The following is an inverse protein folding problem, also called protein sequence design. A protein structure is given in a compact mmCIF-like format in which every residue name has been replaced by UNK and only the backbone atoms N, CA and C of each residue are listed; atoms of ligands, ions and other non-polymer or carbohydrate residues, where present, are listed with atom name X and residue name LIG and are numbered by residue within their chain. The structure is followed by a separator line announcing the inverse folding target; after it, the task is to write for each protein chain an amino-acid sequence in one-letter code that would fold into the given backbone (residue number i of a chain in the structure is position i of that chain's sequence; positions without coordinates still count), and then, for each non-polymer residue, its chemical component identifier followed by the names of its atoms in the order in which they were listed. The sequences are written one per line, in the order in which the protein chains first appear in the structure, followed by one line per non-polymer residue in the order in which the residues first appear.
data_IF_940720543189
#
_entry.id   IF_940720543189
#
_cell.length_a   1.000
_cell.length_b   1.000
_cell.length_c   1.000
_cell.angle_alpha   90.00
_cell.angle_beta   90.00
_cell.angle_gamma   90.00
#
_symmetry.space_group_name_H-M   'P 1'
#
loop_
_entity.id
_entity.type
_entity.pdbx_description
1 polymer ?
#
# COMPACT_ATOMS: atom_id res chain seq x y z
N UNK A 1 -12.30 39.04 -8.03
CA UNK A 1 -11.96 39.56 -6.82
C UNK A 1 -12.17 40.84 -6.84
N UNK A 2 -12.05 41.91 -7.78
CA UNK A 2 -12.49 43.21 -8.07
C UNK A 2 -14.42 43.50 -8.03
N UNK A 3 -14.73 42.60 -8.57
CA UNK A 3 -16.36 42.92 -8.38
C UNK A 3 -16.70 42.78 -6.84
N UNK A 4 -16.07 41.64 -6.49
CA UNK A 4 -16.36 41.50 -4.78
C UNK A 4 -15.73 43.06 -4.08
N UNK A 5 -14.60 43.17 -4.19
CA UNK A 5 -14.12 45.00 -3.76
C UNK A 5 -14.85 45.84 -3.93
N UNK A 6 -15.17 45.79 -4.79
CA UNK A 6 -16.48 46.86 -5.58
C UNK A 6 -17.96 46.79 -5.01
N UNK A 7 -18.29 45.10 -4.86
CA UNK A 7 -19.60 45.29 -4.02
C UNK A 7 -19.37 45.23 -2.61
N UNK A 8 -18.57 44.61 -1.89
CA UNK A 8 -18.42 45.01 -0.54
C UNK A 8 -17.65 46.04 -0.41
N UNK A 9 -17.55 47.42 -0.86
CA UNK A 9 -17.15 48.31 -0.49
C UNK A 9 -15.70 48.43 0.75
N UNK A 10 -14.89 47.57 -0.26
CA UNK A 10 -13.14 47.51 0.77
C UNK A 10 -12.21 47.20 -0.67
N UNK A 11 -11.51 47.51 -0.53
CA UNK A 11 -9.89 47.00 -1.05
C UNK A 11 -9.94 45.87 -1.75
N UNK A 12 -9.51 45.65 -2.89
CA UNK A 12 -9.32 43.78 -2.94
C UNK A 12 -8.18 43.83 -2.20
N UNK A 13 -7.10 44.59 -1.70
CA UNK A 13 -6.34 43.70 -0.50
C UNK A 13 -6.75 43.36 0.45
N UNK A 14 -8.15 43.62 0.81
CA UNK A 14 -8.81 43.29 1.94
C UNK A 14 -9.69 41.98 1.67
N UNK A 15 -10.26 41.76 0.46
CA UNK A 15 -10.42 40.84 -0.25
C UNK A 15 -9.84 39.22 -0.04
N UNK A 16 -8.84 40.09 -0.53
CA UNK A 16 -7.12 38.79 -0.41
C UNK A 16 -6.74 38.36 0.83
N UNK A 17 -6.98 39.37 2.00
CA UNK A 17 -6.50 38.91 2.93
C UNK A 17 -7.48 37.66 3.90
N UNK A 18 -9.34 38.48 3.33
CA UNK A 18 -10.14 37.75 4.01
C UNK A 18 -10.15 36.39 3.00
N UNK A 19 -9.67 36.10 2.23
CA UNK A 19 -9.77 34.80 1.53
C UNK A 19 -8.25 33.72 1.47
N UNK A 20 -7.19 34.66 2.69
CA UNK A 20 -5.88 33.80 2.79
C UNK A 20 -5.84 33.83 4.10
N UNK A 21 -6.64 34.36 5.17
CA UNK A 21 -6.52 34.49 6.50
C UNK A 21 -5.34 35.47 6.57
N UNK A 22 -4.62 35.82 6.28
CA UNK A 22 -2.87 36.06 6.47
C UNK A 22 -2.97 37.42 7.42
N UNK A 23 -3.87 38.59 7.07
CA UNK A 23 -3.71 39.51 8.37
C UNK A 23 -5.22 39.69 8.48
N UNK A 24 -5.30 39.92 9.83
CA UNK A 24 -6.78 40.12 10.81
C UNK A 24 -7.10 41.26 9.78
N UNK A 25 -8.80 41.15 9.45
CA UNK A 25 -9.67 41.42 8.99
C UNK A 25 -10.78 41.57 10.23
N UNK A 26 -11.52 42.77 10.31
CA UNK A 26 -13.02 43.41 11.26
C UNK A 26 -13.68 42.28 10.90
N UNK A 27 -14.11 41.73 11.83
CA UNK A 27 -15.35 41.02 11.47
C UNK A 27 -16.70 41.69 10.74
N UNK A 28 -17.00 43.20 10.55
CA UNK A 28 -17.53 43.17 9.97
C UNK A 28 -17.10 43.74 8.40
N UNK A 29 -16.10 43.81 8.32
CA UNK A 29 -15.88 43.67 6.86
C UNK A 29 -15.86 42.37 6.04
N UNK A 30 -15.22 41.62 7.41
CA UNK A 30 -14.63 39.86 6.78
C UNK A 30 -16.86 39.65 6.40
N UNK A 31 -17.51 39.36 6.84
CA UNK A 31 -18.99 39.73 6.76
C UNK A 31 -19.45 40.09 5.11
N UNK A 32 -18.85 41.10 5.24
CA UNK A 32 -19.60 42.26 3.96
C UNK A 32 -18.61 41.16 2.79
N UNK A 33 -17.76 41.05 3.02
CA UNK A 33 -17.03 40.27 1.88
C UNK A 33 -17.45 38.97 1.32
N UNK A 34 -17.69 37.97 2.51
CA UNK A 34 -18.60 36.83 2.65
C UNK A 34 -20.18 36.76 1.61
N UNK A 35 -20.39 37.90 1.81
CA UNK A 35 -21.96 38.71 1.70
C UNK A 35 -21.77 38.56 -0.13
N UNK A 36 -20.82 39.43 -0.36
CA UNK A 36 -20.21 39.96 -1.53
C UNK A 36 -19.96 38.31 -2.27
N UNK A 37 -18.87 38.03 -1.86
CA UNK A 37 -18.68 37.07 -2.52
C UNK A 37 -20.10 35.58 -2.52
N UNK A 38 -21.40 35.48 -1.92
CA UNK A 38 -21.57 34.61 -2.48
C UNK A 38 -23.36 35.28 -3.00
N UNK A 39 -23.07 36.79 -3.16
CA UNK A 39 -24.33 37.30 -4.45
C UNK A 39 -23.08 37.16 -5.49
N UNK A 40 -22.59 36.72 -5.66
CA UNK A 40 -21.38 36.87 -7.18
C UNK A 40 -21.25 35.63 -7.92
N UNK A 41 -21.31 34.34 -6.63
CA UNK A 41 -21.07 33.48 -6.83
C UNK A 41 -19.93 33.22 -7.70
N UNK A 42 -19.18 34.09 -6.73
CA UNK A 42 -17.62 34.16 -7.11
C UNK A 42 -16.69 32.99 -5.94
N UNK A 43 -15.97 32.25 -6.30
CA UNK A 43 -15.16 31.32 -6.56
C UNK A 43 -14.00 31.55 -6.30
N UNK A 44 -12.95 31.57 -5.59
CA UNK A 44 -11.58 32.24 -5.73
C UNK A 44 -10.66 31.06 -6.39
N UNK A 45 -10.16 31.96 -7.60
CA UNK A 45 -9.38 31.06 -8.37
C UNK A 45 -8.56 30.29 -8.16
N UNK A 46 -8.05 29.00 -8.12
CA UNK A 46 -7.21 27.96 -7.76
C UNK A 46 -5.21 28.79 -8.76
N UNK A 47 -6.01 28.47 -9.74
CA UNK A 47 -4.34 29.17 -10.70
C UNK A 47 -4.18 29.92 -10.28
N UNK A 48 -4.95 31.79 -9.66
CA UNK A 48 -4.50 32.70 -10.02
C UNK A 48 -3.75 32.54 -8.32
N UNK A 49 -4.31 31.60 -7.00
CA UNK A 49 -3.80 31.43 -5.69
C UNK A 49 -2.11 30.56 -5.91
N UNK A 50 -2.10 29.97 -6.98
CA UNK A 50 -1.31 28.98 -6.84
C UNK A 50 -0.28 29.75 -7.75
N UNK A 51 -0.03 30.65 -8.83
CA UNK A 51 1.35 31.35 -9.34
C UNK A 51 1.53 32.74 -7.65
N UNK A 52 0.36 32.74 -7.12
CA UNK A 52 0.83 33.39 -6.12
C UNK A 52 1.91 33.08 -4.93
N UNK A 53 1.25 31.91 -4.55
CA UNK A 53 1.84 31.44 -3.42
C UNK A 53 2.64 30.45 -3.82
N UNK A 54 2.79 29.87 -5.06
CA UNK A 54 4.15 29.03 -5.90
C UNK A 54 3.47 27.74 -5.21
N UNK A 55 2.22 26.93 -4.79
CA UNK A 55 1.83 25.81 -3.93
C UNK A 55 0.47 25.86 -5.02
N UNK A 56 -0.02 24.54 -5.30
CA UNK A 56 -1.12 24.01 -5.47
C UNK A 56 -2.09 23.12 -5.01
N UNK A 57 -1.56 23.22 -3.84
CA UNK A 57 -2.48 22.13 -2.63
C UNK A 57 -3.18 20.77 -3.14
N UNK A 58 -2.28 20.34 -3.93
CA UNK A 58 -2.60 19.35 -4.90
C UNK A 58 -1.34 18.46 -4.93
N UNK A 59 -1.71 17.00 -4.53
CA UNK A 59 -0.92 15.85 -4.74
C UNK A 59 -1.47 14.97 -5.33
N UNK A 60 -0.51 13.97 -5.81
CA UNK A 60 -0.35 13.09 -6.92
C UNK A 60 -0.45 11.51 -6.22
N UNK A 61 -1.40 10.57 -6.19
CA UNK A 61 -0.99 9.27 -5.72
C UNK A 61 -0.90 8.59 -7.35
N UNK A 62 -0.07 7.63 -7.74
CA UNK A 62 0.00 6.97 -8.02
C UNK A 62 0.18 5.45 -7.65
N UNK A 63 -1.10 4.44 -7.81
CA UNK A 63 -1.21 3.49 -7.77
C UNK A 63 -0.83 2.23 -8.54
N UNK A 64 -0.43 0.88 -8.27
CA UNK A 64 -0.50 -0.16 -9.74
C UNK A 64 -1.58 -0.87 -9.82
N UNK A 65 -2.57 -0.75 -8.61
CA UNK A 65 -3.51 -1.77 -9.47
C UNK A 65 -4.79 -0.68 -8.57
N UNK A 66 -6.02 -0.18 -8.92
CA UNK A 66 -7.10 0.01 -8.25
C UNK A 66 -8.28 -0.83 -7.88
N UNK A 67 -7.99 -1.80 -8.40
CA UNK A 67 -8.91 -2.99 -8.57
C UNK A 67 -8.68 -3.49 -7.17
N UNK A 68 -7.51 -3.81 -6.78
CA UNK A 68 -7.11 -4.67 -5.42
C UNK A 68 -7.08 -3.79 -4.00
N UNK A 69 -8.10 -4.24 -3.62
CA UNK A 69 -8.69 -3.55 -2.13
C UNK A 69 -7.52 -2.77 -1.00
N UNK A 70 -6.28 -3.00 -1.43
CA UNK A 70 -5.41 -2.74 -0.56
C UNK A 70 -5.26 -1.06 -0.69
N UNK A 71 -4.71 -0.85 -2.32
CA UNK A 71 -4.98 0.97 -2.52
C UNK A 71 -6.01 1.39 -2.26
N UNK A 72 -7.53 1.18 -2.32
CA UNK A 72 -8.64 2.09 -1.96
C UNK A 72 -8.36 2.77 -0.76
N UNK A 73 -7.92 1.53 0.41
CA UNK A 73 -7.72 1.85 1.91
C UNK A 73 -6.37 2.66 1.88
N UNK A 74 -5.49 2.57 1.24
CA UNK A 74 -4.46 3.56 1.52
C UNK A 74 -4.68 4.92 0.96
N UNK A 75 -5.43 5.07 0.01
CA UNK A 75 -5.64 6.01 -0.85
C UNK A 75 -6.71 6.86 0.19
N UNK A 76 -7.43 6.18 0.90
CA UNK A 76 -8.94 6.89 1.48
C UNK A 76 -7.76 7.85 3.12
N UNK A 77 -7.14 6.67 3.39
CA UNK A 77 -5.58 7.13 4.44
C UNK A 77 -5.33 8.81 3.87
N UNK A 78 -4.45 8.41 2.67
CA UNK A 78 -4.15 9.80 2.05
C UNK A 78 -5.06 10.80 1.95
N UNK A 79 -6.78 10.62 1.44
CA UNK A 79 -7.20 11.93 0.76
C UNK A 79 -7.89 12.52 2.73
N UNK A 80 -8.25 11.40 3.62
CA UNK A 80 -8.57 12.07 5.02
C UNK A 80 -7.51 13.07 5.85
N UNK A 81 -6.27 12.46 5.17
CA UNK A 81 -5.01 13.12 6.47
C UNK A 81 -5.22 14.89 5.14
N UNK A 82 -5.17 14.52 4.14
CA UNK A 82 -5.05 16.22 2.85
C UNK A 82 -5.90 16.97 3.39
N UNK A 83 -6.96 16.16 3.39
CA UNK A 83 -8.38 17.19 3.35
C UNK A 83 -8.33 18.16 4.64
N UNK A 84 -7.76 17.63 5.64
CA UNK A 84 -7.83 18.28 7.21
C UNK A 84 -6.60 19.15 6.68
N UNK A 85 -6.03 19.23 5.41
CA UNK A 85 -5.18 20.44 5.61
C UNK A 85 -5.51 21.48 4.01
N UNK A 86 -6.45 21.20 3.51
CA UNK A 86 -6.92 21.71 2.49
C UNK A 86 -6.23 21.05 0.84
N UNK A 87 -5.50 19.96 0.68
CA UNK A 87 -5.38 19.23 -0.47
C UNK A 87 -6.17 18.50 -1.11
N UNK A 88 -5.45 18.50 -2.17
CA UNK A 88 -6.42 17.62 -2.91
C UNK A 88 -5.62 16.70 -3.35
N UNK A 89 -6.21 15.08 -3.79
CA UNK A 89 -5.60 13.98 -4.33
C UNK A 89 -6.02 13.84 -5.98
N UNK A 90 -5.10 13.70 -6.40
CA UNK A 90 -5.01 13.47 -7.67
C UNK A 90 -4.80 11.63 -7.78
N UNK A 91 -5.35 10.66 -7.95
CA UNK A 91 -5.26 9.64 -8.25
C UNK A 91 -5.18 9.18 -9.78
N UNK A 92 -3.96 8.26 -9.71
CA UNK A 92 -3.74 8.08 -11.18
C UNK A 92 -3.74 6.31 -11.05
N UNK A 93 -4.14 5.57 -11.70
CA UNK A 93 -3.66 3.89 -12.09
C UNK A 93 -2.69 3.33 -12.78
N UNK A 94 -1.58 3.22 -12.84
CA UNK A 94 -0.75 2.51 -13.08
C UNK A 94 -0.58 0.93 -14.36
N UNK A 95 -1.51 0.39 -13.49
CA UNK A 95 -2.42 -0.60 -14.42
C UNK A 95 -1.32 -1.93 -14.57
N UNK A 96 0.06 -1.74 -13.20
CA UNK A 96 1.37 -2.73 -13.27
C UNK A 96 1.96 -2.07 -14.55
N UNK A 97 1.81 -1.26 -15.43
CA UNK A 97 2.55 -0.87 -16.58
C UNK A 97 3.48 0.32 -16.16
N UNK A 98 4.96 0.03 -16.53
CA UNK A 98 5.80 1.08 -16.39
C UNK A 98 5.69 2.17 -17.45
N UNK A 99 5.27 2.02 -18.18
CA UNK A 99 4.63 3.04 -19.30
C UNK A 99 3.84 4.26 -18.91
N UNK A 100 2.61 3.05 -18.26
CA UNK A 100 1.75 4.27 -17.84
C UNK A 100 2.18 5.21 -16.90
N UNK A 101 2.53 4.48 -15.70
CA UNK A 101 3.58 4.90 -14.46
C UNK A 101 3.85 6.39 -15.14
N UNK A 102 5.32 6.30 -16.13
CA UNK A 102 5.80 7.16 -16.36
C UNK A 102 4.72 8.60 -17.05
N UNK A 103 3.64 7.75 -17.94
CA UNK A 103 2.97 8.95 -18.33
C UNK A 103 2.37 9.74 -17.26
N UNK A 104 1.67 8.90 -16.35
CA UNK A 104 0.78 9.45 -15.18
C UNK A 104 1.70 10.92 -14.56
N UNK A 105 3.40 10.09 -14.01
CA UNK A 105 3.86 10.66 -13.61
C UNK A 105 4.56 12.21 -14.05
N UNK A 106 4.26 12.26 -15.67
CA UNK A 106 4.85 13.41 -16.82
C UNK A 106 3.73 14.10 -16.62
N UNK A 107 2.19 13.78 -16.50
CA UNK A 107 1.00 14.72 -16.41
C UNK A 107 1.13 15.27 -14.81
N UNK A 108 1.34 14.67 -13.70
CA UNK A 108 1.27 15.38 -12.23
C UNK A 108 2.06 16.26 -12.52
N UNK A 109 3.36 16.09 -13.10
CA UNK A 109 4.82 17.18 -13.03
C UNK A 109 3.83 17.76 -13.85
N UNK A 110 3.11 17.92 -15.33
CA UNK A 110 3.18 18.67 -15.53
C UNK A 110 1.82 20.06 -15.21
N UNK A 111 0.70 19.05 -14.42
CA UNK A 111 0.04 20.29 -13.64
C UNK A 111 0.67 20.45 -12.37
N UNK A 112 1.67 20.73 -12.04
CA UNK A 112 2.05 21.16 -10.94
C UNK A 112 2.09 20.83 -9.63
N UNK A 113 1.39 19.67 -9.62
CA UNK A 113 1.63 19.12 -8.07
C UNK A 113 2.11 19.08 -7.38
N UNK A 114 2.01 19.32 -5.86
CA UNK A 114 3.00 19.79 -4.93
C UNK A 114 4.25 18.70 -4.31
N UNK A 115 3.89 17.37 -4.64
CA UNK A 115 4.11 16.31 -4.71
C UNK A 115 3.62 14.88 -4.90
N UNK A 116 4.10 13.74 -4.94
CA UNK A 116 3.66 12.38 -5.41
C UNK A 116 4.06 11.45 -4.47
N UNK A 117 2.80 10.53 -3.86
CA UNK A 117 2.64 9.07 -3.23
C UNK A 117 3.04 8.68 -4.88
N UNK A 118 3.81 7.13 -4.30
CA UNK A 118 4.51 6.51 -5.23
C UNK A 118 3.94 4.84 -5.06
N UNK A 119 3.49 3.95 -4.81
CA UNK A 119 3.58 2.67 -5.55
C UNK A 119 4.01 2.15 -6.87
N UNK A 120 5.54 2.21 -6.42
CA UNK A 120 6.37 1.67 -7.82
C UNK A 120 5.77 0.53 -8.78
N UNK A 121 5.66 0.64 -9.94
CA UNK A 121 5.88 -0.81 -10.77
C UNK A 121 6.96 -1.78 -10.54
N UNK A 122 6.64 -2.94 -11.00
CA UNK A 122 8.22 -3.81 -10.94
C UNK A 122 9.18 -3.50 -11.93
N UNK A 123 10.78 -2.88 -11.48
CA UNK A 123 11.42 -2.84 -12.75
C UNK A 123 11.21 -1.18 -13.31
N UNK A 124 10.35 -0.68 -12.52
CA UNK A 124 9.97 0.95 -13.11
C UNK A 124 11.12 1.73 -12.94
N UNK A 125 11.56 2.59 -13.80
CA UNK A 125 12.46 3.81 -13.44
C UNK A 125 11.64 5.24 -13.83
N UNK A 126 10.67 5.14 -14.35
CA UNK A 126 9.72 6.26 -14.42
C UNK A 126 10.35 7.61 -13.47
N UNK A 127 10.35 7.28 -12.00
CA UNK A 127 10.23 8.45 -10.99
C UNK A 127 11.92 9.23 -11.05
N UNK A 128 12.64 7.60 -11.94
CA UNK A 128 14.46 8.86 -11.93
C UNK A 128 14.68 9.75 -12.13
N UNK A 129 13.69 10.58 -13.03
CA UNK A 129 13.79 11.94 -13.32
C UNK A 129 13.39 12.87 -12.05
N UNK A 130 12.46 12.49 -11.52
CA UNK A 130 11.68 13.48 -10.46
C UNK A 130 12.62 13.29 -9.18
N UNK A 131 13.51 11.88 -9.00
CA UNK A 131 14.47 12.33 -7.90
C UNK A 131 15.71 13.17 -8.48
N UNK A 132 16.42 12.47 -9.00
CA UNK A 132 17.24 13.27 -9.82
C UNK A 132 16.79 15.31 -9.39
N UNK A 133 15.83 15.47 -9.88
CA UNK A 133 15.25 17.15 -9.68
C UNK A 133 14.60 17.25 -8.23
N UNK A 134 14.91 16.70 -7.00
CA UNK A 134 14.53 16.32 -5.95
C UNK A 134 13.33 16.97 -5.62
N UNK A 135 12.44 16.27 -6.53
CA UNK A 135 11.10 16.39 -6.69
C UNK A 135 10.23 15.98 -5.24
N UNK A 136 9.52 16.33 -4.91
CA UNK A 136 8.94 16.01 -3.74
C UNK A 136 8.40 14.76 -3.68
N UNK A 137 8.50 13.85 -3.03
CA UNK A 137 7.84 12.49 -3.60
C UNK A 137 8.42 11.07 -2.56
N UNK A 138 7.56 10.32 -1.94
CA UNK A 138 7.51 9.51 -1.19
C UNK A 138 7.12 7.93 -2.02
N UNK A 139 8.20 6.87 -1.50
CA UNK A 139 7.19 5.48 -1.80
C UNK A 139 6.26 5.16 -1.29
N UNK A 140 5.51 4.40 -1.51
CA UNK A 140 4.18 3.83 -0.44
C UNK A 140 4.53 2.41 -0.93
N UNK A 141 4.16 1.40 0.09
CA UNK A 141 4.14 -0.26 0.11
C UNK A 141 5.52 -0.80 -0.65
N UNK A 142 5.65 -0.39 -1.89
CA UNK A 142 6.07 -0.87 -3.11
C UNK A 142 7.68 0.01 -3.15
N UNK A 143 8.95 -0.43 -2.57
CA UNK A 143 10.20 0.18 -2.41
C UNK A 143 10.74 0.09 -3.52
N UNK A 144 11.37 1.51 -4.74
CA UNK A 144 12.80 0.58 -5.63
C UNK A 144 13.82 0.21 -4.71
N UNK A 145 15.09 -0.67 -5.51
CA UNK A 145 15.79 -1.20 -4.99
C UNK A 145 16.94 -0.28 -4.53
N UNK A 146 17.17 0.61 -4.89
CA UNK A 146 18.41 1.79 -5.13
C UNK A 146 17.94 3.13 -4.74
N UNK A 147 17.31 3.22 -4.25
CA UNK A 147 16.61 4.70 -3.39
C UNK A 147 17.26 4.72 -2.10
N UNK A 148 17.07 5.97 -1.82
CA UNK A 148 17.96 6.70 -0.33
C UNK A 148 16.55 7.82 -0.17
N UNK A 149 15.16 7.56 -0.85
CA UNK A 149 14.24 8.66 -0.47
C UNK A 149 13.20 7.80 0.17
N UNK A 150 12.29 9.13 0.39
CA UNK A 150 11.23 8.63 1.32
C UNK A 150 10.66 7.15 1.57
N UNK A 151 10.23 6.33 2.38
CA UNK A 151 9.67 5.82 1.97
C UNK A 151 8.57 5.25 3.35
N UNK A 152 7.11 4.99 2.87
CA UNK A 152 6.41 4.24 4.11
C UNK A 152 6.01 2.59 3.36
N UNK A 153 6.70 1.32 4.44
CA UNK A 153 5.55 0.29 3.54
C UNK A 153 5.45 -0.72 4.91
N UNK A 154 4.69 -1.37 5.15
CA UNK A 154 4.36 -2.52 5.62
C UNK A 154 6.16 -3.55 6.07
N UNK A 155 6.09 -3.75 7.23
CA UNK A 155 7.06 -4.61 7.80
C UNK A 155 6.87 -5.73 7.26
N UNK A 156 7.42 -5.79 6.06
CA UNK A 156 7.06 -7.25 5.29
C UNK A 156 7.91 -8.08 5.76
N UNK A 157 9.07 -8.25 6.29
CA UNK A 157 9.85 -9.31 6.55
C UNK A 157 9.59 -9.86 7.83
N UNK A 158 8.69 -9.06 9.08
CA UNK A 158 7.83 -9.80 10.23
C UNK A 158 6.78 -10.16 9.45
N UNK A 159 6.01 -9.22 9.07
CA UNK A 159 4.79 -10.28 8.43
C UNK A 159 4.82 -11.77 7.53
N UNK A 160 5.55 -11.78 7.03
CA UNK A 160 6.03 -12.58 6.37
C UNK A 160 6.61 -14.21 7.93
N UNK A 161 7.56 -13.32 8.66
CA UNK A 161 7.98 -14.44 10.01
C UNK A 161 6.72 -14.92 11.07
N UNK A 162 5.78 -13.59 11.15
CA UNK A 162 4.53 -14.30 11.93
C UNK A 162 3.48 -15.15 11.18
N UNK A 163 3.39 -14.80 9.90
CA UNK A 163 2.80 -16.26 9.42
C UNK A 163 3.47 -17.61 9.33
N UNK A 164 4.71 -17.62 8.94
CA UNK A 164 5.41 -19.17 9.07
C UNK A 164 5.22 -19.12 10.36
N UNK A 165 5.86 -18.41 11.24
CA UNK A 165 5.73 -19.04 13.02
C UNK A 165 4.59 -19.62 13.50
N UNK A 166 3.75 -19.22 13.10
CA UNK A 166 2.59 -19.55 13.62
C UNK A 166 1.97 -21.09 13.05
N UNK A 167 1.94 -21.37 11.94
CA UNK A 167 2.10 -22.54 10.99
C UNK A 167 3.22 -23.79 11.89
N UNK A 168 4.30 -23.71 12.12
CA UNK A 168 5.48 -24.08 12.94
C UNK A 168 5.33 -24.22 14.32
N UNK A 169 4.88 -23.31 15.07
CA UNK A 169 3.81 -23.61 16.62
C UNK A 169 2.66 -24.54 16.61
N UNK A 170 1.85 -24.60 15.61
CA UNK A 170 0.87 -25.54 15.59
C UNK A 170 1.45 -27.28 14.66
N UNK A 171 3.11 -27.04 14.49
CA UNK A 171 3.70 -28.09 14.29
C UNK A 171 3.76 -28.66 13.15
N UNK A 172 3.48 -27.31 11.79
CA UNK A 172 3.34 -27.90 10.53
C UNK A 172 4.91 -27.98 9.64
N UNK A 173 5.30 -28.89 9.27
CA UNK A 173 6.78 -28.82 8.80
C UNK A 173 6.54 -28.99 7.05
N UNK A 174 5.86 -29.35 6.37
CA UNK A 174 6.13 -29.01 5.18
C UNK A 174 4.96 -27.87 4.88
N UNK A 175 5.53 -26.79 5.12
CA UNK A 175 4.77 -24.99 4.51
C UNK A 175 5.12 -25.08 3.02
N UNK A 176 4.51 -24.65 2.51
CA UNK A 176 4.16 -23.77 0.99
C UNK A 176 4.42 -22.37 1.18
N UNK A 177 4.41 -21.62 0.44
CA UNK A 177 4.33 -20.29 0.42
C UNK A 177 4.54 -19.75 -1.13
N UNK A 178 3.36 -19.32 -1.25
CA UNK A 178 2.82 -18.41 -3.13
C UNK A 178 3.02 -17.37 -2.83
N UNK A 179 4.01 -16.61 -2.97
CA UNK A 179 4.23 -15.55 -3.09
C UNK A 179 4.24 -14.52 -4.75
N UNK A 180 3.75 -13.34 -4.95
CA UNK A 180 4.42 -12.82 -6.12
C UNK A 180 5.80 -12.23 -6.79
N UNK A 181 5.58 -11.95 -7.50
CA UNK A 181 6.71 -10.87 -8.28
C UNK A 181 7.95 -10.73 -6.89
N UNK A 182 8.77 -11.34 -7.17
CA UNK A 182 10.09 -11.02 -6.12
C UNK A 182 10.87 -9.61 -6.69
N UNK A 183 10.41 -9.09 -7.77
CA UNK A 183 11.41 -7.64 -8.16
C UNK A 183 10.74 -6.47 -7.20
N UNK A 184 9.30 -6.96 -7.14
CA UNK A 184 8.75 -6.27 -5.79
C UNK A 184 8.97 -6.37 -4.32
N UNK A 185 9.52 -5.42 -3.33
CA UNK A 185 9.79 -5.70 -2.43
C UNK A 185 8.86 -6.55 -1.23
N UNK A 186 7.69 -5.85 -1.25
CA UNK A 186 7.01 -6.26 -0.35
C UNK A 186 6.82 -7.98 0.00
N UNK A 187 6.45 -8.97 -1.64
CA UNK A 187 6.86 -10.24 -1.87
C UNK A 187 8.43 -11.05 -1.76
N UNK A 188 9.47 -9.90 -1.98
CA UNK A 188 10.65 -10.81 -1.46
C UNK A 188 11.05 -10.46 -0.22
N UNK A 189 10.65 -9.27 0.71
CA UNK A 189 11.08 -9.17 2.13
C UNK A 189 10.35 -10.35 3.02
N UNK A 190 8.61 -10.54 2.01
CA UNK A 190 7.62 -11.78 3.04
C UNK A 190 8.41 -13.06 2.64
N UNK A 191 9.06 -13.33 1.92
CA UNK A 191 9.69 -14.58 1.59
C UNK A 191 10.86 -14.30 2.48
N UNK A 192 11.44 -13.92 2.55
CA UNK A 192 12.48 -13.50 3.59
C UNK A 192 12.12 -13.93 5.20
N UNK A 193 11.00 -13.01 5.56
CA UNK A 193 10.77 -13.36 6.81
C UNK A 193 10.07 -14.99 6.88
N UNK A 194 9.72 -15.62 6.08
CA UNK A 194 9.31 -17.22 5.93
C UNK A 194 10.58 -17.76 6.12
N UNK A 195 11.48 -17.74 5.12
CA UNK A 195 12.59 -18.21 5.47
C UNK A 195 13.15 -18.58 6.56
N UNK A 196 13.63 -17.07 7.53
CA UNK A 196 14.10 -16.51 8.48
C UNK A 196 13.44 -17.82 9.61
N UNK A 197 11.78 -17.67 10.14
CA UNK A 197 11.09 -18.27 10.96
C UNK A 197 11.40 -20.12 10.62
N UNK A 198 11.34 -20.86 9.50
CA UNK A 198 11.87 -21.89 8.95
C UNK A 198 13.16 -22.01 9.34
N UNK A 199 13.92 -21.45 9.02
CA UNK A 199 15.43 -21.54 9.70
C UNK A 199 15.48 -21.78 11.00
N UNK A 200 14.95 -20.76 12.31
CA UNK A 200 15.08 -20.71 13.51
C UNK A 200 14.13 -21.94 14.06
N UNK A 201 13.31 -22.32 13.74
CA UNK A 201 13.04 -23.37 13.46
C UNK A 201 13.21 -24.71 13.15
N UNK A 202 14.68 -24.91 12.43
CA UNK A 202 15.15 -26.20 11.74
C UNK A 202 14.62 -26.92 10.76
N UNK A 203 13.56 -26.36 10.09
CA UNK A 203 12.71 -26.69 9.15
C UNK A 203 12.67 -26.41 8.35
N UNK A 204 13.74 -27.77 7.32
CA UNK A 204 13.91 -27.60 5.71
C UNK A 204 13.41 -26.53 5.06
N UNK A 205 13.28 -25.61 4.02
CA UNK A 205 12.63 -25.28 3.46
C UNK A 205 12.85 -25.76 1.59
N UNK A 206 12.09 -26.31 0.98
CA UNK A 206 12.05 -26.78 -0.24
C UNK A 206 11.59 -26.26 -1.18
N UNK A 207 12.03 -26.10 -2.24
CA UNK A 207 12.35 -25.82 -3.23
C UNK A 207 11.03 -25.60 -3.84
N UNK A 208 10.58 -26.63 -4.09
CA UNK A 208 9.14 -27.05 -4.65
C UNK A 208 7.82 -26.49 -4.11
N UNK A 209 8.30 -26.19 -2.48
CA UNK A 209 6.94 -25.14 -1.89
C UNK A 209 6.71 -24.01 -2.07
N UNK A 210 8.16 -23.10 -2.29
CA UNK A 210 8.11 -21.93 -3.04
C UNK A 210 7.50 -21.52 -4.33
N UNK A 211 6.23 -21.13 -4.43
CA UNK A 211 5.73 -20.68 -6.03
C UNK A 211 5.80 -19.20 -5.87
N UNK A 212 6.60 -18.67 -6.71
CA UNK A 212 6.69 -17.15 -7.62
C UNK A 212 6.09 -17.11 -8.66
N UNK A 213 5.11 -15.71 -8.46
CA UNK A 213 4.17 -16.03 -9.91
C UNK A 213 4.39 -14.08 -10.07
N UNK A 214 3.42 -13.73 -11.02
CA UNK A 214 2.53 -12.54 -11.01
C UNK A 214 1.41 -12.22 -10.01
N UNK A 215 0.87 -11.13 -9.53
CA UNK A 215 0.10 -10.73 -8.51
C UNK A 215 -1.46 -11.04 -9.26
N UNK A 216 -1.82 -12.06 -9.90
CA UNK A 216 -3.30 -12.69 -10.20
C UNK A 216 -3.97 -13.66 -9.97
N UNK A 217 -5.39 -13.85 -10.07
CA UNK A 217 -6.28 -15.05 -9.30
C UNK A 217 -5.36 -16.28 -9.90
N UNK A 218 -5.45 -16.33 -11.20
CA UNK A 218 -4.68 -17.67 -12.26
C UNK A 218 -3.22 -17.96 -11.63
N UNK A 219 -2.54 -17.31 -10.95
CA UNK A 219 -1.05 -17.18 -10.71
C UNK A 219 -1.36 -18.51 -9.46
N UNK A 220 -2.51 -18.05 -8.56
CA UNK A 220 -3.18 -18.40 -7.32
C UNK A 220 -3.31 -19.91 -7.68
N UNK A 221 -4.57 -19.81 -8.66
CA UNK A 221 -4.81 -21.24 -9.39
C UNK A 221 -3.29 -22.32 -9.67
N UNK A 222 -2.63 -21.72 -10.56
CA UNK A 222 -1.54 -22.48 -10.90
C UNK A 222 -0.73 -23.18 -9.64
N UNK A 223 -0.72 -21.98 -9.01
CA UNK A 223 0.25 -22.51 -7.80
C UNK A 223 -0.32 -23.39 -6.84
N UNK A 224 -1.91 -23.37 -6.43
CA UNK A 224 -2.82 -24.25 -5.57
C UNK A 224 -2.69 -25.59 -6.35
N UNK A 225 -2.91 -25.80 -7.72
CA UNK A 225 -2.56 -27.08 -8.40
C UNK A 225 -1.63 -27.69 -8.43
N UNK A 226 -0.23 -26.95 -8.96
CA UNK A 226 1.10 -27.88 -8.65
C UNK A 226 1.43 -28.62 -7.13
N UNK A 227 1.29 -27.16 -6.05
CA UNK A 227 1.00 -27.79 -4.87
C UNK A 227 0.18 -28.89 -4.84
N UNK A 228 -0.89 -29.34 -4.63
CA UNK A 228 -0.97 -30.33 -4.59
C UNK A 228 -1.07 -31.02 -5.14
N UNK A 229 -0.70 -31.55 -6.68
CA UNK A 229 0.18 -32.55 -7.27
C UNK A 229 1.28 -32.70 -6.89
N UNK A 230 2.46 -32.51 -6.10
CA UNK A 230 3.04 -32.88 -5.74
C UNK A 230 3.15 -34.50 -5.12
N UNK A 231 4.13 -35.55 -5.13
CA UNK A 231 4.04 -36.59 -4.94
C UNK A 231 3.82 -36.08 -2.54
N UNK A 232 4.81 -34.96 -2.27
CA UNK A 232 4.52 -35.02 -0.76
C UNK A 232 3.66 -33.24 -1.08
N UNK A 233 2.46 -33.31 -0.64
CA UNK A 233 1.77 -31.91 -0.68
C UNK A 233 2.14 -31.68 0.79
N UNK A 234 2.24 -29.99 0.29
CA UNK A 234 2.59 -29.37 1.97
C UNK A 234 1.11 -29.56 2.84
N UNK A 235 1.00 -29.37 4.36
CA UNK A 235 0.18 -29.06 5.21
C UNK A 235 -0.24 -28.08 5.30
N UNK A 236 0.54 -27.08 5.33
CA UNK A 236 -0.30 -25.65 5.33
C UNK A 236 0.94 -24.85 4.09
N UNK A 237 -0.36 -23.53 3.82
CA UNK A 237 0.11 -22.84 2.72
C UNK A 237 0.38 -21.70 3.03
N UNK A 238 0.64 -20.91 3.05
CA UNK A 238 0.85 -19.34 3.08
C UNK A 238 1.20 -18.21 2.08
N UNK A 239 -0.12 -17.96 1.53
CA UNK A 239 -0.41 -16.79 0.65
C UNK A 239 -0.46 -15.46 0.53
N UNK A 240 0.69 -14.52 0.16
CA UNK A 240 1.40 -13.25 0.43
C UNK A 240 0.79 -12.23 -0.49
N UNK A 241 -0.50 -12.84 -1.17
CA UNK A 241 -1.20 -11.71 -1.63
C UNK A 241 -2.77 -11.81 -1.42
N UNK A 242 -3.63 -11.28 -1.67
CA UNK A 242 -5.24 -11.57 -2.00
C UNK A 242 -5.51 -11.97 -3.04
N UNK A 243 -5.60 -11.32 -4.16
CA UNK A 243 -5.45 -12.33 -5.26
C UNK A 243 -4.93 -13.27 -5.41
N UNK A 244 -3.94 -13.70 -4.97
CA UNK A 244 -3.35 -15.65 -5.08
C UNK A 244 -4.02 -16.33 -4.00
N UNK A 245 -4.77 -15.83 -3.20
CA UNK A 245 -5.67 -16.25 -1.76
C UNK A 245 -6.49 -16.44 -2.45
N UNK A 246 -7.23 -16.09 -3.75
CA UNK A 246 -8.74 -16.51 -4.38
C UNK A 246 -8.56 -17.07 -4.88
N UNK A 247 -7.24 -17.38 -5.91
CA UNK A 247 -6.83 -18.64 -6.43
C UNK A 247 -6.60 -19.87 -5.65
N UNK A 248 -5.91 -20.15 -4.85
CA UNK A 248 -5.29 -21.42 -4.15
C UNK A 248 -7.04 -21.63 -3.05
N UNK A 249 -7.52 -20.69 -3.03
CA UNK A 249 -9.38 -21.09 -2.16
C UNK A 249 -9.93 -21.93 -3.02
N UNK A 250 -9.59 -21.32 -4.44
CA UNK A 250 -10.73 -21.65 -5.38
C UNK A 250 -10.04 -23.33 -5.70
N UNK A 251 -9.10 -23.12 -5.79
CA UNK A 251 -8.60 -25.01 -6.23
C UNK A 251 -8.55 -25.74 -5.08
N UNK A 252 -8.39 -25.23 -3.56
CA UNK A 252 -9.18 -26.33 -2.57
C UNK A 252 -10.50 -26.37 -2.90
N UNK A 253 -11.34 -25.27 -2.76
CA UNK A 253 -12.78 -25.55 -3.10
C UNK A 253 -12.96 -26.50 -4.11
N UNK A 254 -12.15 -26.52 -5.49
CA UNK A 254 -12.93 -27.38 -6.47
C UNK A 254 -12.33 -28.70 -6.05
N UNK A 255 -11.32 -29.64 -5.43
CA UNK A 255 -10.68 -30.45 -5.01
C UNK A 255 -11.35 -30.73 -3.83
N UNK A 256 -12.08 -30.06 -3.16
CA UNK A 256 -12.69 -30.60 -1.93
C UNK A 256 -12.06 -31.09 -0.55
N UNK A 257 -10.29 -29.98 -0.70
CA UNK A 257 -10.19 -30.45 0.03
C UNK A 257 -10.42 -29.70 1.31
N UNK A 258 -10.54 -30.24 2.99
CA UNK A 258 -11.25 -29.95 3.97
C UNK A 258 -10.31 -28.91 4.58
N UNK A 259 -10.64 -27.75 5.13
CA UNK A 259 -9.43 -26.56 6.08
C UNK A 259 -10.12 -26.59 7.13
N UNK A 260 -9.49 -26.52 7.83
CA UNK A 260 -8.09 -26.86 8.27
C UNK A 260 -7.80 -28.13 8.20
N UNK A 261 -8.86 -29.45 8.68
CA UNK A 261 -8.56 -30.63 8.80
C UNK A 261 -7.87 -31.31 7.66
N UNK A 262 -7.11 -31.19 6.08
CA UNK A 262 -6.42 -31.41 5.57
C UNK A 262 -5.02 -30.62 5.06
N UNK A 263 -5.44 -29.20 5.23
CA UNK A 263 -4.55 -28.52 4.79
C UNK A 263 -5.07 -27.12 5.53
N UNK A 264 -3.83 -26.66 6.27
CA UNK A 264 -3.77 -25.03 7.02
C UNK A 264 -3.51 -23.98 5.64
N UNK A 265 -4.09 -22.87 5.86
CA UNK A 265 -4.11 -22.10 4.88
C UNK A 265 -4.04 -20.33 6.04
N UNK A 266 -2.87 -19.58 5.55
CA UNK A 266 -3.07 -18.37 6.20
C UNK A 266 -2.57 -17.62 4.76
N UNK A 267 -3.65 -16.25 4.75
CA UNK A 267 -3.78 -15.28 3.94
C UNK A 267 -3.03 -13.89 4.11
N UNK A 268 -3.11 -13.29 3.33
CA UNK A 268 -2.64 -11.77 3.57
C UNK A 268 -3.62 -11.05 3.17
N UNK A 269 -3.57 -9.96 3.92
CA UNK A 269 -5.05 -9.03 3.76
C UNK A 269 -5.66 -9.35 4.46
N UNK A 270 -6.46 -8.66 5.54
CA UNK A 270 -7.26 -8.92 6.05
C UNK A 270 -8.21 -8.24 6.01
N UNK A 271 -9.14 -8.07 4.93
CA UNK A 271 -10.84 -7.57 4.48
C UNK A 271 -11.74 -8.42 5.44
N UNK A 272 -12.91 -7.66 5.14
CA UNK A 272 -13.75 -8.14 6.15
C UNK A 272 -14.92 -9.30 5.70
N UNK A 273 -14.43 -9.68 4.24
CA UNK A 273 -14.72 -10.82 3.69
C UNK A 273 -14.06 -11.99 4.24
N UNK A 274 -12.62 -11.96 4.61
CA UNK A 274 -11.79 -13.18 5.61
C UNK A 274 -12.64 -13.75 6.58
N UNK A 275 -13.50 -13.08 7.49
CA UNK A 275 -14.22 -13.38 8.74
C UNK A 275 -15.57 -14.17 8.13
N UNK A 276 -15.68 -13.93 6.68
CA UNK A 276 -17.47 -14.78 6.03
C UNK A 276 -16.98 -15.63 5.51
N UNK A 277 -16.00 -16.10 5.19
CA UNK A 277 -15.36 -17.56 4.80
C UNK A 277 -15.38 -18.75 5.62
N UNK A 278 -16.19 -19.83 5.07
CA UNK A 278 -15.79 -20.99 5.83
C UNK A 278 -15.21 -22.26 5.93
N UNK A 279 -14.43 -22.53 6.41
CA UNK A 279 -13.79 -21.62 7.65
C UNK A 279 -12.94 -19.73 7.11
N UNK A 280 -13.40 -19.02 7.90
CA UNK A 280 -13.38 -17.83 8.29
C UNK A 280 -11.16 -18.27 8.37
N UNK A 281 -10.74 -16.89 7.42
CA UNK A 281 -9.52 -17.39 7.26
C UNK A 281 -8.07 -16.47 8.05
N UNK A 282 -7.26 -17.42 8.54
CA UNK A 282 -6.26 -16.73 9.29
C UNK A 282 -5.99 -16.02 8.52
N UNK A 283 -5.18 -14.75 8.43
CA UNK A 283 -4.42 -13.46 7.86
C UNK A 283 -3.69 -12.51 8.60
N UNK A 284 -2.63 -12.26 7.42
CA UNK A 284 -1.78 -11.03 8.05
C UNK A 284 -2.57 -10.04 7.89
N UNK A 285 -2.95 -9.01 8.83
CA UNK A 285 -3.65 -7.58 8.54
C UNK A 285 -2.25 -6.54 8.48
N UNK A 286 -2.47 -5.85 7.56
CA UNK A 286 -1.96 -4.90 7.34
C UNK A 286 -2.95 -3.03 7.72
N UNK A 287 -2.06 -2.55 8.24
CA UNK A 287 -2.77 -1.22 8.72
C UNK A 287 -2.65 -0.06 7.63
N UNK A 288 -3.15 -0.58 6.66
CA UNK A 288 -3.49 0.34 4.97
C UNK A 288 -3.99 1.67 5.38
N UNK A 289 -4.75 2.45 6.04
CA UNK A 289 -5.03 3.22 6.12
C UNK A 289 -3.89 4.41 7.04
N UNK A 290 -3.15 3.54 8.15
CA UNK A 290 -2.38 4.35 8.66
C UNK A 290 -1.38 4.40 7.69
N UNK A 291 -1.25 3.64 6.70
CA UNK A 291 0.19 3.99 5.79
C UNK A 291 -0.68 4.69 4.80
N UNK A 292 -1.65 5.12 4.45
CA UNK A 292 -1.87 6.08 3.39
C UNK A 292 -1.45 7.53 4.94
N UNK A 293 -1.96 7.86 6.05
CA UNK A 293 -2.25 8.68 6.57
C UNK A 293 -0.78 9.26 6.92
N UNK A 294 0.15 8.38 7.28
CA UNK A 294 1.75 8.56 7.27
C UNK A 294 2.69 8.67 6.09
N UNK A 295 2.01 8.65 5.08
CA UNK A 295 2.70 8.89 3.56
C UNK A 295 2.08 10.21 3.05
N UNK A 296 1.09 10.74 3.59
CA UNK A 296 0.39 11.99 3.42
C UNK A 296 1.84 13.14 4.27
N UNK A 297 1.49 12.45 5.62
CA UNK A 297 2.34 13.35 6.40
C UNK A 297 3.48 13.52 5.88
N UNK A 298 4.43 12.84 5.84
CA UNK A 298 5.93 12.16 5.55
C UNK A 298 6.16 13.12 4.17
N UNK A 299 5.05 12.63 3.19
CA UNK A 299 5.04 13.69 1.85
C UNK A 299 5.11 14.96 2.40
N UNK A 300 3.88 15.77 2.90
CA UNK A 300 4.12 16.94 3.57
C UNK A 300 5.05 17.82 4.38
N UNK A 301 5.54 17.13 5.28
CA UNK A 301 7.18 17.22 5.71
C UNK A 301 8.32 17.60 4.90
N UNK A 302 8.33 16.67 3.33
CA UNK A 302 9.17 17.07 2.36
C UNK A 302 8.69 18.66 1.78
N UNK A 303 7.58 18.63 1.04
CA UNK A 303 7.20 19.50 0.47
C UNK A 303 7.50 21.08 1.32
N UNK A 304 7.45 21.42 2.51
CA UNK A 304 7.61 22.13 3.24
C UNK A 304 8.82 22.02 4.08
N UNK A 305 10.01 21.50 3.76
CA UNK A 305 11.34 21.56 4.41
C UNK A 305 12.16 22.59 3.56
N UNK A 306 12.99 23.27 4.33
CA UNK A 306 14.11 24.15 3.88
C UNK A 306 15.13 23.42 3.33
N UNK A 307 15.97 24.32 2.25
CA UNK A 307 17.15 23.85 2.17
C UNK A 307 18.28 23.29 3.19
N UNK A 308 18.47 21.99 3.41
CA UNK A 308 19.60 21.64 4.35
C UNK A 308 19.01 20.98 5.66
N UNK A 309 17.37 20.87 5.77
CA UNK A 309 16.97 20.48 6.96
C UNK A 309 17.06 18.58 6.52
N UNK A 310 16.99 18.11 7.75
CA UNK A 310 17.56 16.36 7.49
C UNK A 310 15.61 15.84 7.72
N UNK A 311 15.32 14.82 7.31
CA UNK A 311 13.92 14.05 7.64
C UNK A 311 14.42 13.92 8.83
N UNK A 312 13.54 13.56 10.10
CA UNK A 312 13.56 13.11 10.81
C UNK A 312 13.69 11.33 10.54
N UNK A 313 12.50 11.18 10.45
CA UNK A 313 12.39 9.36 9.69
C UNK A 313 11.99 9.21 8.12
N UNK A 314 12.59 9.09 7.31
CA UNK A 314 12.07 8.94 5.74
C UNK A 314 12.12 7.60 5.72
N UNK A 315 12.57 6.97 6.34
CA UNK A 315 11.77 5.17 6.36
C UNK A 315 11.15 4.68 7.59
N UNK A 316 9.69 4.96 7.12
CA UNK A 316 8.40 4.37 7.93
C UNK A 316 8.19 2.79 7.78
N UNK A 317 8.35 1.94 8.70
CA UNK A 317 7.92 0.77 8.72
C UNK A 317 6.76 0.19 9.66
N UNK A 318 5.60 0.16 9.36
CA UNK A 318 4.23 0.13 10.04
C UNK A 318 4.18 -1.38 10.12
N UNK A 319 4.00 -1.91 11.53
CA UNK A 319 3.92 -3.32 12.08
C UNK A 319 2.71 -3.99 11.25
N UNK A 320 2.52 -4.82 11.10
CA UNK A 320 1.54 -5.72 10.57
C UNK A 320 1.33 -6.61 11.79
N UNK A 321 0.14 -7.49 12.01
CA UNK A 321 -1.17 -7.86 12.81
C UNK A 321 -1.40 -9.57 12.17
N UNK A 322 -1.15 -10.76 12.84
CA UNK A 322 -1.54 -11.77 12.32
C UNK A 322 -3.06 -11.99 13.52
N UNK A 323 -3.82 -12.28 12.48
CA UNK A 323 -5.04 -12.32 12.78
C UNK A 323 -5.87 -14.07 12.31
N UNK A 324 -5.59 -14.62 13.78
CA UNK A 324 -5.88 -16.13 13.77
C UNK A 324 -7.30 -16.62 13.59
N UNK A 325 -8.18 -17.10 13.02
CA UNK A 325 -9.52 -17.66 12.63
C UNK A 325 -9.35 -19.29 12.77
N UNK A 326 -10.33 -19.84 11.96
CA UNK A 326 -10.43 -21.30 12.12
C UNK A 326 -9.86 -22.14 10.54
N UNK A 327 -8.88 -21.15 9.80
CA UNK A 327 -8.46 -21.72 8.45
C UNK A 327 -6.96 -22.49 8.74
N UNK A 328 -6.50 -22.83 10.12
CA UNK A 328 -5.73 -23.23 10.55
C UNK A 328 -5.82 -23.97 11.89
N UNK A 329 -4.83 -25.24 11.67
CA UNK A 329 -5.06 -25.85 12.84
C UNK A 329 -3.94 -27.01 13.26
N UNK A 330 -3.22 -27.81 14.10
CA UNK A 330 -2.41 -28.55 14.75
C UNK A 330 -2.09 -29.29 13.41
N UNK A 331 -1.14 -29.56 13.58
CA UNK A 331 -0.34 -30.55 12.01
C UNK A 331 -0.64 -31.51 12.87
N UNK A 332 -1.40 -32.70 11.53
CA UNK A 332 -1.47 -34.07 11.96
C UNK A 332 -0.44 -34.96 11.99
N UNK A 333 -0.26 -36.11 12.53
CA UNK A 333 0.88 -36.96 12.87
C UNK A 333 1.08 -37.26 11.45
N UNK A 334 1.85 -36.91 10.74
CA UNK A 334 2.20 -37.73 9.23
C UNK A 334 2.91 -38.81 9.78
N UNK A 335 3.07 -40.05 8.79
CA UNK A 335 3.79 -41.41 8.87
C UNK A 335 4.82 -40.97 8.61
N UNK A 336 5.93 -41.52 9.57
CA UNK A 336 7.45 -41.19 9.80
C UNK A 336 8.20 -41.30 7.93
N UNK A 337 8.66 -39.97 7.72
CA UNK A 337 9.74 -39.98 6.22
C UNK A 337 10.01 -41.66 6.28
N UNK A 338 9.87 -42.23 5.15
CA UNK A 338 11.13 -43.76 4.82
C UNK A 338 12.22 -43.09 5.14
N UNK A 339 13.01 -43.02 6.15
CA UNK A 339 14.16 -43.33 6.41
C UNK A 339 14.91 -44.29 5.00
N UNK A 340 15.52 -43.09 3.70
CA UNK A 340 16.29 -44.47 3.05
C UNK A 340 17.50 -45.12 3.68
N UNK A 341 17.78 -46.31 3.37
CA UNK A 341 18.41 -47.08 3.57
C UNK A 341 20.31 -46.43 3.30
N UNK A 342 20.96 -46.19 3.87
CA UNK A 342 22.37 -46.22 3.88
C UNK A 342 22.72 -47.09 2.50
N UNK A 343 23.22 -45.96 1.54
CA UNK A 343 24.17 -46.69 0.33
C UNK A 343 25.84 -47.10 1.31
#
# INVERSE_FOLDING_TARGET
MRDVARLSGVSTSTVSAVLNGNVPVSPKRKQRVIEAMTALDYQPDAVARSLKTGKTNAIGVVVPDITNAFYPEVVRGVEEAAQLLGYSVLLCDSREDPKTEETHLAALFSRRVDGVLLACCANSVAYDAMVRRRFPMVFVDRLPVTTAEATVSTDNVHAGYLAAKHLLELGHERIAVVVGNLALSPHRDRLEGFRKAMQESHVPVRDEYVMCGNVQVDDGLIAGNSLLSLSMPPTAIIVNNNKLSLGVLQVLDERKIAIPEELSIVGFDDYIWNRYFNPGLTAIAQSTHEMGKRSFELLLQIINRSPGDELPQPHIRIAAELRIRHSTAPARPTDPIPTQPPS
#
